data_IF_101064492436
#
_entry.id   IF_101064492436
#
_cell.length_a   1.000
_cell.length_b   1.000
_cell.length_c   1.000
_cell.angle_alpha   90.00
_cell.angle_beta   90.00
_cell.angle_gamma   90.00
#
_symmetry.space_group_name_H-M   'P 1'
#
loop_
_entity.id
_entity.type
_entity.pdbx_description
1 polymer ?
#
# COMPACT_ATOMS: atom_id res chain seq x y z
N UNK A 1 -24.36 21.19 -17.66
CA UNK A 1 -23.72 22.02 -16.84
C UNK A 1 -23.62 21.18 -15.38
N UNK A 2 -25.06 21.29 -14.93
CA UNK A 2 -25.36 20.65 -13.64
C UNK A 2 -25.60 19.04 -13.68
N UNK A 3 -26.21 18.61 -15.20
CA UNK A 3 -26.37 17.07 -14.62
C UNK A 3 -24.74 16.32 -15.36
N UNK A 4 -23.47 16.63 -16.16
CA UNK A 4 -22.47 16.51 -16.03
C UNK A 4 -21.79 16.32 -14.79
N UNK A 5 -21.80 17.63 -14.06
CA UNK A 5 -20.88 17.67 -12.72
C UNK A 5 -21.83 16.52 -11.76
N UNK A 6 -23.10 16.18 -11.85
CA UNK A 6 -23.82 15.35 -11.17
C UNK A 6 -23.24 14.28 -11.23
N UNK A 7 -23.27 13.94 -12.64
CA UNK A 7 -22.47 12.48 -13.45
C UNK A 7 -21.05 12.40 -12.81
N UNK A 8 -19.75 13.41 -12.65
CA UNK A 8 -18.79 13.16 -12.06
C UNK A 8 -19.03 12.92 -10.41
N UNK A 9 -19.54 13.64 -9.71
CA UNK A 9 -19.82 13.41 -8.47
C UNK A 9 -20.42 12.08 -8.07
N UNK A 10 -20.87 11.43 -9.14
CA UNK A 10 -21.37 9.31 -8.93
C UNK A 10 -20.56 8.68 -9.20
N UNK A 11 -20.02 8.92 -10.34
CA UNK A 11 -18.55 7.84 -10.94
C UNK A 11 -17.35 8.52 -9.89
N UNK A 12 -17.89 9.51 -9.44
CA UNK A 12 -16.40 9.77 -8.16
C UNK A 12 -16.55 8.59 -6.94
N UNK A 13 -18.19 9.06 -6.13
CA UNK A 13 -18.07 8.57 -5.38
C UNK A 13 -18.14 7.29 -5.33
N UNK A 14 -18.47 6.69 -6.45
CA UNK A 14 -18.45 4.93 -6.95
C UNK A 14 -17.08 4.58 -6.78
N UNK A 15 -16.32 5.17 -7.33
CA UNK A 15 -14.76 4.92 -7.62
C UNK A 15 -14.10 5.04 -6.30
N UNK A 16 -14.19 5.94 -5.47
CA UNK A 16 -13.92 5.93 -4.28
C UNK A 16 -13.91 4.77 -3.21
N UNK A 17 -15.32 4.29 -3.23
CA UNK A 17 -15.97 3.42 -2.76
C UNK A 17 -15.34 2.03 -3.37
N UNK A 18 -15.28 1.62 -4.51
CA UNK A 18 -14.68 0.81 -5.20
C UNK A 18 -13.06 0.09 -4.93
N UNK A 19 -12.34 1.32 -4.99
CA UNK A 19 -10.70 0.94 -4.24
C UNK A 19 -10.76 0.70 -2.82
N UNK A 20 -11.63 1.85 -1.98
CA UNK A 20 -11.45 1.54 -0.01
C UNK A 20 -12.20 0.12 0.12
N UNK A 21 -13.10 -0.85 -0.66
CA UNK A 21 -13.43 -2.01 -0.64
C UNK A 21 -12.50 -2.69 -0.81
N UNK A 22 -11.52 -2.53 -2.27
CA UNK A 22 -10.11 -3.43 -2.55
C UNK A 22 -8.96 -3.51 -1.40
N UNK A 23 -9.20 -2.30 -1.02
CA UNK A 23 -8.35 -2.39 0.14
C UNK A 23 -9.09 -2.84 1.41
N UNK A 24 -9.88 -2.88 1.56
CA UNK A 24 -10.76 -3.64 2.68
C UNK A 24 -10.65 -5.04 2.34
N UNK A 25 -11.04 -5.34 1.38
CA UNK A 25 -10.94 -6.56 1.34
C UNK A 25 -9.75 -7.37 1.26
N UNK A 26 -8.60 -6.35 0.68
CA UNK A 26 -7.07 -7.13 0.84
C UNK A 26 -6.73 -7.14 1.86
N UNK A 27 -6.97 -6.51 3.07
CA UNK A 27 -6.68 -6.70 4.55
C UNK A 27 -7.75 -7.71 5.44
N UNK A 28 -8.88 -7.89 4.56
CA UNK A 28 -9.85 -8.82 5.35
C UNK A 28 -9.01 -9.97 4.40
N UNK A 29 -8.61 -10.05 3.39
CA UNK A 29 -7.95 -11.50 2.17
C UNK A 29 -6.67 -11.67 3.50
N UNK A 30 -5.87 -10.56 3.61
CA UNK A 30 -4.70 -11.23 4.95
C UNK A 30 -4.73 -11.55 6.40
N UNK A 31 -5.86 -11.42 6.90
CA UNK A 31 -6.51 -11.81 7.78
C UNK A 31 -7.33 -12.97 7.70
N UNK A 32 -8.10 -13.48 7.13
CA UNK A 32 -8.93 -14.45 6.94
C UNK A 32 -7.73 -15.82 6.47
N UNK A 33 -6.75 -15.05 5.61
CA UNK A 33 -5.69 -16.04 5.03
C UNK A 33 -4.52 -16.58 6.25
N UNK A 34 -4.82 -15.29 7.38
CA UNK A 34 -3.77 -15.67 8.85
C UNK A 34 -4.65 -16.90 9.45
N UNK A 35 -6.13 -16.86 9.37
CA UNK A 35 -6.82 -17.51 10.32
C UNK A 35 -7.13 -18.50 9.79
N UNK A 36 -7.43 -19.08 8.81
CA UNK A 36 -7.32 -20.16 8.08
C UNK A 36 -5.95 -20.78 7.80
N UNK A 37 -5.03 -20.41 7.98
CA UNK A 37 -3.64 -20.92 7.78
C UNK A 37 -3.16 -21.51 8.72
N UNK A 38 -3.70 -20.34 10.30
CA UNK A 38 -3.86 -21.23 11.83
C UNK A 38 -4.41 -22.51 12.03
N UNK A 39 -5.57 -22.31 11.67
CA UNK A 39 -6.75 -23.54 11.42
C UNK A 39 -6.04 -24.57 10.89
N UNK A 40 -5.66 -24.72 9.77
CA UNK A 40 -5.44 -25.24 8.72
C UNK A 40 -4.55 -26.33 8.92
N UNK A 41 -3.07 -25.33 9.91
CA UNK A 41 -1.73 -26.18 10.47
C UNK A 41 -1.83 -26.81 11.66
N UNK A 42 -2.71 -26.60 12.38
CA UNK A 42 -3.46 -27.49 13.47
C UNK A 42 -4.07 -28.42 13.16
N UNK A 43 -5.07 -28.48 12.01
CA UNK A 43 -5.33 -29.93 11.51
C UNK A 43 -4.61 -30.53 10.09
N UNK A 44 -3.12 -30.23 9.44
CA UNK A 44 -2.52 -30.77 8.92
C UNK A 44 -1.45 -31.39 9.96
N UNK A 45 -1.70 -32.21 10.08
CA UNK A 45 -1.27 -33.77 10.85
C UNK A 45 -0.63 -34.44 9.31
N UNK A 46 -1.11 -34.67 8.38
CA UNK A 46 -1.38 -35.52 7.48
C UNK A 46 -0.61 -36.21 6.44
N UNK A 47 -0.02 -34.26 6.00
CA UNK A 47 0.44 -34.21 4.83
C UNK A 47 2.67 -34.52 4.96
N UNK A 48 3.05 -34.99 6.28
CA UNK A 48 4.41 -35.47 6.54
C UNK A 48 5.32 -36.50 6.27
N UNK A 49 4.67 -37.12 4.78
CA UNK A 49 5.46 -37.87 4.02
C UNK A 49 5.51 -37.30 2.56
N UNK A 50 5.33 -36.64 1.97
CA UNK A 50 6.04 -36.23 0.85
C UNK A 50 7.13 -35.18 0.90
N UNK A 51 8.37 -36.23 -0.07
CA UNK A 51 9.29 -35.50 -0.43
C UNK A 51 9.36 -34.02 -1.26
N UNK A 52 10.11 -32.55 -1.32
CA UNK A 52 10.33 -31.70 -2.56
C UNK A 52 10.13 -32.36 -3.44
N UNK A 53 11.06 -33.57 -3.84
CA UNK A 53 11.40 -33.90 -5.03
C UNK A 53 10.73 -34.33 -5.93
N UNK A 54 9.63 -34.91 -5.18
CA UNK A 54 7.88 -35.56 -5.81
C UNK A 54 6.91 -34.57 -5.76
N UNK A 55 6.90 -33.72 -4.90
CA UNK A 55 6.12 -31.97 -4.96
C UNK A 55 6.44 -31.15 -6.11
N UNK A 56 8.05 -31.46 -6.26
CA UNK A 56 8.59 -30.32 -7.48
C UNK A 56 7.67 -31.10 -8.79
N UNK A 57 7.40 -32.16 -9.11
CA UNK A 57 7.31 -32.91 -10.18
C UNK A 57 5.60 -33.09 -10.16
N UNK A 58 5.03 -32.70 -9.77
CA UNK A 58 3.80 -32.70 -9.53
C UNK A 58 3.06 -31.90 -10.53
N UNK A 59 3.02 -32.44 -11.45
CA UNK A 59 1.92 -31.30 -12.61
C UNK A 59 0.96 -30.17 -11.50
N UNK A 60 0.47 -30.53 -10.54
CA UNK A 60 -0.65 -29.49 -10.16
C UNK A 60 0.13 -28.83 -9.64
N UNK A 61 1.45 -28.81 -8.74
CA UNK A 61 2.07 -27.60 -8.29
C UNK A 61 2.52 -26.96 -9.27
N UNK A 62 3.44 -27.96 -10.10
CA UNK A 62 3.64 -26.68 -11.84
C UNK A 62 2.67 -26.01 -12.39
N UNK A 63 1.44 -26.36 -12.53
CA UNK A 63 0.21 -25.31 -13.01
C UNK A 63 -0.07 -24.62 -12.34
N UNK A 64 0.16 -24.65 -10.90
CA UNK A 64 -0.79 -23.72 -9.55
C UNK A 64 0.67 -22.25 -9.87
N UNK A 65 1.81 -22.84 -9.66
CA UNK A 65 3.18 -22.07 -9.48
C UNK A 65 3.39 -21.04 -10.91
N UNK A 66 2.87 -21.80 -12.07
CA UNK A 66 2.53 -21.02 -13.41
C UNK A 66 1.43 -20.27 -13.41
N UNK A 67 0.42 -20.68 -13.07
CA UNK A 67 -0.59 -19.16 -13.13
C UNK A 67 -0.24 -18.23 -12.21
N UNK A 68 0.15 -18.42 -10.70
CA UNK A 68 0.64 -17.53 -10.21
C UNK A 68 1.47 -16.45 -10.26
N UNK A 69 2.50 -17.06 -11.01
CA UNK A 69 3.40 -15.87 -12.00
C UNK A 69 3.22 -15.27 -13.12
N UNK A 70 2.01 -16.04 -13.98
CA UNK A 70 1.56 -15.36 -14.77
C UNK A 70 0.46 -14.34 -14.25
N UNK A 71 -0.22 -14.13 -12.87
CA UNK A 71 -0.72 -13.45 -12.40
C UNK A 71 -0.14 -12.49 -11.73
N UNK A 72 0.84 -12.39 -11.30
CA UNK A 72 1.89 -11.32 -10.90
C UNK A 72 2.65 -10.89 -12.00
N UNK A 73 3.17 -11.10 -13.04
CA UNK A 73 3.63 -10.37 -14.18
C UNK A 73 1.96 -9.79 -15.25
N UNK A 74 0.81 -10.12 -14.77
CA UNK A 74 -0.02 -9.13 -15.18
C UNK A 74 -0.38 -8.36 -14.55
N UNK A 75 -0.05 -8.19 -12.71
CA UNK A 75 -0.02 -7.08 -11.86
C UNK A 75 0.94 -5.98 -12.26
N UNK A 76 2.43 -6.83 -12.12
CA UNK A 76 3.43 -5.69 -12.25
C UNK A 76 3.22 -4.73 -13.40
N UNK A 77 3.45 -6.06 -14.85
CA UNK A 77 3.49 -5.60 -16.22
C UNK A 77 2.44 -4.36 -16.34
N UNK A 78 1.17 -4.32 -15.89
CA UNK A 78 0.36 -3.63 -15.91
C UNK A 78 0.68 -2.25 -15.07
N UNK A 79 0.54 -2.40 -13.93
CA UNK A 79 1.15 -1.93 -13.04
C UNK A 79 2.70 -0.41 -13.35
N UNK A 80 3.28 -0.49 -13.93
CA UNK A 80 4.75 -0.60 -14.50
C UNK A 80 4.27 0.14 -15.55
N UNK A 81 3.85 -0.39 -16.61
CA UNK A 81 3.61 0.24 -18.40
C UNK A 81 2.76 1.31 -18.00
N UNK A 82 1.97 1.64 -17.41
CA UNK A 82 1.28 2.53 -16.97
C UNK A 82 1.70 3.85 -16.50
N UNK A 83 2.86 3.59 -15.62
CA UNK A 83 3.56 4.23 -14.73
C UNK A 83 4.58 4.57 -15.87
N UNK A 84 5.20 4.22 -16.76
CA UNK A 84 6.25 4.43 -17.78
C UNK A 84 6.26 5.54 -18.96
N UNK A 85 7.30 6.75 -18.81
CA UNK A 85 6.73 7.74 -19.18
C UNK A 85 6.48 8.04 -20.88
N UNK A 86 6.60 6.90 -21.31
CA UNK A 86 5.95 7.12 -23.19
C UNK A 86 4.32 7.23 -23.23
N UNK A 87 4.09 6.02 -22.51
CA UNK A 87 2.41 5.29 -22.46
C UNK A 87 2.00 6.29 -21.32
N UNK A 88 2.78 6.66 -20.36
CA UNK A 88 1.78 7.71 -19.37
C UNK A 88 1.62 8.87 -19.96
N UNK A 89 2.24 9.53 -20.70
CA UNK A 89 2.86 10.89 -21.87
C UNK A 89 1.00 10.48 -22.09
N UNK A 90 1.16 9.37 -23.52
CA UNK A 90 0.04 9.42 -24.56
C UNK A 90 -1.37 8.99 -23.85
N UNK A 91 -1.27 8.09 -22.43
CA UNK A 91 -2.57 8.09 -21.73
C UNK A 91 -3.12 9.37 -21.25
N UNK A 92 -2.19 10.12 -20.71
CA UNK A 92 -2.64 12.01 -20.13
C UNK A 92 -3.10 12.78 -21.27
N UNK A 93 -2.42 12.53 -22.84
CA UNK A 93 -2.94 13.55 -23.35
C UNK A 93 -4.34 13.17 -24.38
N UNK A 94 -4.72 11.43 -23.77
CA UNK A 94 -6.27 11.19 -23.96
C UNK A 94 -7.09 11.23 -23.20
N UNK A 95 -6.62 10.88 -21.65
CA UNK A 95 -7.61 11.07 -20.43
C UNK A 95 -7.52 12.40 -20.12
N UNK A 96 -6.23 13.62 -20.09
CA UNK A 96 -5.92 14.20 -19.84
C UNK A 96 -6.09 14.04 -18.00
N UNK A 97 -7.17 15.05 -17.30
CA UNK A 97 -7.22 15.39 -15.46
C UNK A 97 -7.47 13.67 -14.79
N UNK A 98 -8.51 12.71 -15.82
CA UNK A 98 -8.58 11.01 -15.48
C UNK A 98 -7.75 9.91 -15.65
N UNK A 99 -6.48 10.66 -16.40
CA UNK A 99 -5.50 9.62 -16.29
C UNK A 99 -5.02 8.86 -14.89
N UNK A 100 -4.82 10.16 -13.99
CA UNK A 100 -4.16 9.08 -12.58
C UNK A 100 -5.43 8.12 -11.58
N UNK A 101 -6.84 8.62 -12.17
CA UNK A 101 -8.20 7.58 -11.46
C UNK A 101 -8.07 6.00 -12.85
N UNK A 102 -7.68 6.44 -13.33
CA UNK A 102 -7.32 5.46 -14.28
C UNK A 102 -6.67 4.43 -14.42
N UNK A 103 -5.64 4.96 -13.80
CA UNK A 103 -4.34 3.75 -13.69
C UNK A 103 -4.86 3.36 -12.17
N UNK A 104 -5.20 3.97 -11.24
CA UNK A 104 -5.36 3.02 -9.91
C UNK A 104 -6.83 2.38 -9.93
N UNK A 105 -7.77 2.81 -10.43
CA UNK A 105 -8.70 1.48 -11.32
C UNK A 105 -7.89 0.21 -11.85
N UNK A 106 -7.17 0.66 -12.66
CA UNK A 106 -7.09 -0.58 -13.92
C UNK A 106 -5.94 -1.31 -12.88
N UNK A 107 -5.02 -0.35 -11.87
CA UNK A 107 -3.82 -1.28 -11.16
C UNK A 107 -4.88 -2.09 -9.76
N UNK A 108 -5.98 -1.76 -9.37
CA UNK A 108 -6.61 -2.38 -8.17
C UNK A 108 -7.47 -3.11 -9.02
N UNK A 109 -8.33 -3.32 -10.19
CA UNK A 109 -8.75 -4.54 -10.63
C UNK A 109 -7.82 -5.66 -11.09
N UNK A 110 -6.57 -5.19 -11.60
CA UNK A 110 -5.58 -6.32 -12.04
C UNK A 110 -4.86 -6.88 -10.57
N UNK A 111 -4.84 -6.10 -9.38
CA UNK A 111 -4.58 -6.75 -8.45
C UNK A 111 -5.95 -7.40 -7.32
N UNK A 112 -7.21 -7.27 -7.64
CA UNK A 112 -8.11 -7.98 -7.37
C UNK A 112 -8.62 -9.32 -8.36
N UNK A 113 -8.00 -9.35 -9.94
CA UNK A 113 -8.14 -10.05 -10.56
C UNK A 113 -6.80 -11.21 -9.93
N UNK A 114 -5.24 -10.77 -9.98
CA UNK A 114 -4.54 -11.75 -8.90
C UNK A 114 -5.14 -12.52 -7.69
N UNK A 115 -5.53 -11.62 -6.41
CA UNK A 115 -6.42 -11.98 -4.99
C UNK A 115 -7.33 -13.15 -6.18
N UNK A 116 -7.88 -13.18 -6.36
CA UNK A 116 -9.26 -13.95 -7.04
C UNK A 116 -8.85 -15.09 -7.74
N UNK A 117 -7.82 -15.12 -8.35
CA UNK A 117 -7.54 -16.30 -9.43
C UNK A 117 -6.28 -16.91 -8.69
N UNK A 118 -6.01 -16.56 -7.52
CA UNK A 118 -4.28 -17.11 -6.70
C UNK A 118 -4.67 -18.69 -6.46
N UNK A 119 -3.59 -19.33 -6.51
CA UNK A 119 -3.54 -20.72 -6.38
C UNK A 119 -3.05 -21.35 -5.40
N UNK A 120 -3.56 -21.83 -4.22
CA UNK A 120 -2.79 -22.08 -2.84
C UNK A 120 -2.11 -23.70 -3.05
N UNK A 121 -1.07 -23.88 -3.19
CA UNK A 121 -0.09 -24.82 -3.42
C UNK A 121 -0.03 -25.98 -2.11
N UNK A 122 -1.08 -26.34 -2.11
CA UNK A 122 -1.56 -27.25 -0.93
C UNK A 122 -0.84 -28.87 -1.17
N UNK A 123 -0.89 -29.11 -2.04
CA UNK A 123 0.00 -30.73 -2.76
C UNK A 123 1.79 -30.58 -2.12
N UNK A 124 2.26 -29.33 -2.11
CA UNK A 124 3.72 -29.34 -1.53
C UNK A 124 3.95 -29.11 0.06
N UNK A 125 4.73 -29.98 0.52
CA UNK A 125 5.41 -29.20 2.22
C UNK A 125 5.24 -28.07 2.46
N UNK A 126 4.96 -27.53 3.45
CA UNK A 126 5.87 -25.89 3.93
C UNK A 126 6.82 -25.83 4.00
N UNK A 127 7.29 -24.27 3.59
CA UNK A 127 8.75 -24.07 3.33
C UNK A 127 9.32 -24.13 5.08
N UNK A 128 8.45 -23.53 6.04
CA UNK A 128 8.49 -23.66 7.28
C UNK A 128 7.81 -23.51 8.02
N UNK A 129 7.64 -24.11 9.19
CA UNK A 129 6.41 -23.86 10.16
C UNK A 129 6.22 -23.99 11.53
N UNK A 130 5.89 -23.20 12.73
CA UNK A 130 6.51 -23.68 13.84
C UNK A 130 5.22 -23.92 14.59
N UNK A 131 5.48 -25.44 15.15
CA UNK A 131 4.86 -26.25 15.77
C UNK A 131 5.28 -26.87 16.98
N UNK A 132 6.19 -26.11 17.63
CA UNK A 132 6.57 -26.64 18.89
C UNK A 132 6.11 -26.14 19.80
N UNK A 133 5.48 -26.54 21.00
CA UNK A 133 5.16 -26.30 21.96
C UNK A 133 5.88 -25.19 22.65
N UNK A 134 5.86 -23.93 23.34
CA UNK A 134 4.03 -23.38 23.08
C UNK A 134 4.19 -22.07 22.08
N UNK A 135 5.24 -22.23 21.03
CA UNK A 135 5.98 -21.62 20.31
C UNK A 135 4.74 -21.39 19.01
N UNK A 136 4.06 -22.44 19.07
CA UNK A 136 2.79 -22.64 18.14
C UNK A 136 1.64 -21.69 18.02
N UNK A 137 1.25 -20.98 19.48
CA UNK A 137 0.54 -20.46 19.53
C UNK A 137 1.23 -18.68 19.47
N UNK A 138 2.12 -18.59 20.20
CA UNK A 138 2.49 -17.24 20.40
C UNK A 138 3.44 -16.75 19.73
N UNK A 139 3.68 -17.46 18.10
CA UNK A 139 4.61 -16.80 17.17
C UNK A 139 3.84 -16.52 16.12
N UNK A 140 2.32 -17.26 15.85
CA UNK A 140 1.25 -16.48 14.92
C UNK A 140 0.91 -15.68 15.44
N UNK A 141 0.78 -15.26 17.18
CA UNK A 141 0.19 -14.19 17.72
C UNK A 141 1.23 -13.04 17.77
N UNK A 142 1.98 -13.42 17.70
CA UNK A 142 3.61 -12.28 17.21
C UNK A 142 2.91 -11.56 15.51
N UNK A 143 3.54 -12.65 14.87
CA UNK A 143 2.57 -11.88 13.55
C UNK A 143 1.68 -11.56 12.87
N UNK A 144 0.59 -11.87 13.67
CA UNK A 144 -1.11 -11.08 13.67
C UNK A 144 -0.33 -9.84 14.20
N UNK A 145 -0.49 -9.49 15.29
CA UNK A 145 0.25 -8.51 15.98
C UNK A 145 1.18 -7.51 15.01
N UNK A 146 2.13 -7.56 14.49
CA UNK A 146 2.80 -7.44 13.96
C UNK A 146 2.26 -7.03 12.05
N UNK A 147 1.22 -7.45 11.68
CA UNK A 147 0.89 -7.45 10.39
C UNK A 147 -0.21 -6.40 10.85
N UNK A 148 -1.19 -6.42 11.68
CA UNK A 148 -2.20 -5.24 12.39
C UNK A 148 -1.72 -4.81 12.74
N UNK A 149 -0.18 -4.38 13.08
CA UNK A 149 0.33 -2.90 12.76
C UNK A 149 1.12 -2.13 11.71
N UNK A 150 1.45 -2.96 11.11
CA UNK A 150 1.62 -2.40 9.20
C UNK A 150 0.98 -2.24 8.52
N UNK A 151 -0.64 -3.07 8.99
CA UNK A 151 -1.82 -2.43 8.04
C UNK A 151 -2.59 -1.08 8.44
N UNK A 152 -2.47 -1.04 10.15
CA UNK A 152 -2.44 0.40 10.63
C UNK A 152 -2.03 1.63 10.02
N UNK A 153 -0.41 1.29 9.96
CA UNK A 153 0.48 2.29 9.26
C UNK A 153 0.34 2.65 7.86
N UNK A 154 0.34 1.52 7.33
CA UNK A 154 0.01 1.49 5.74
C UNK A 154 -1.07 2.60 5.26
N UNK A 155 -2.66 2.17 5.95
CA UNK A 155 -3.69 2.49 6.63
C UNK A 155 -3.24 4.73 6.68
N UNK A 156 -2.31 4.28 7.96
CA UNK A 156 -2.33 6.16 8.43
C UNK A 156 -1.53 6.59 6.99
N UNK A 157 -0.42 5.93 6.58
CA UNK A 157 0.20 7.01 5.62
C UNK A 157 -0.99 7.22 4.17
N UNK A 158 -1.69 6.12 3.79
CA UNK A 158 -2.62 6.63 3.24
C UNK A 158 -3.50 8.17 3.30
N UNK A 159 -3.56 8.11 4.54
CA UNK A 159 -4.33 9.43 4.85
C UNK A 159 -3.81 10.35 4.79
N UNK A 160 -2.03 10.24 5.30
CA UNK A 160 -1.29 11.78 5.15
C UNK A 160 -1.11 11.86 4.06
N UNK A 161 -0.99 11.11 2.96
CA UNK A 161 -0.76 11.61 1.41
C UNK A 161 -1.94 11.94 0.84
N UNK A 162 -2.78 12.32 1.62
CA UNK A 162 -4.30 12.88 0.70
C UNK A 162 -4.75 11.79 -0.01
N UNK A 163 -5.45 11.15 0.54
CA UNK A 163 -6.17 9.68 -0.47
C UNK A 163 -7.04 10.13 -2.00
N UNK A 164 -7.98 11.19 -1.34
CA UNK A 164 -8.36 11.86 -2.76
C UNK A 164 -7.42 12.27 -3.80
N UNK A 165 -6.30 12.98 -3.58
CA UNK A 165 -4.99 13.02 -4.16
C UNK A 165 -4.25 11.65 -5.06
N UNK A 166 -4.11 10.93 -3.89
CA UNK A 166 -3.24 9.78 -4.54
C UNK A 166 -4.56 8.86 -5.48
N UNK A 167 -5.48 8.99 -4.99
CA UNK A 167 -6.52 8.49 -6.22
C UNK A 167 -7.27 9.29 -7.89
N UNK A 168 -5.99 10.65 -7.97
CA UNK A 168 -6.70 11.58 -8.74
C UNK A 168 -7.67 12.07 -8.75
N UNK A 169 -8.40 12.03 -8.18
CA UNK A 169 -9.72 12.77 -7.51
C UNK A 169 -9.62 14.60 -7.42
N UNK A 170 -8.42 14.76 -6.41
CA UNK A 170 -8.24 15.91 -6.90
C UNK A 170 -7.85 16.81 -7.56
N UNK A 171 -7.13 16.16 -8.86
CA UNK A 171 -6.89 16.25 -10.07
C UNK A 171 -8.35 16.51 -10.56
N UNK A 172 -9.15 16.13 -10.96
CA UNK A 172 -10.59 15.87 -11.31
C UNK A 172 -11.65 17.06 -10.92
N UNK A 173 -11.22 17.66 -9.42
CA UNK A 173 -12.26 18.33 -8.78
C UNK A 173 -11.53 19.73 -8.86
N UNK A 174 -10.33 19.99 -8.89
CA UNK A 174 -8.98 21.38 -9.05
C UNK A 174 -9.52 21.70 -10.67
N UNK A 175 -9.43 20.91 -11.77
CA UNK A 175 -9.77 21.32 -12.99
C UNK A 175 -11.22 21.73 -12.88
N UNK A 176 -12.23 21.14 -12.38
CA UNK A 176 -13.86 21.24 -12.58
C UNK A 176 -14.30 22.86 -11.60
N UNK A 177 -13.12 23.15 -10.90
CA UNK A 177 -12.80 24.65 -10.43
C UNK A 177 -12.13 25.63 -10.96
N UNK A 178 -11.02 25.27 -12.00
CA UNK A 178 -10.86 26.08 -12.79
C UNK A 178 -9.03 26.58 -11.78
N UNK A 179 -8.81 25.53 -10.71
CA UNK A 179 -8.07 25.72 -10.04
C UNK A 179 -6.27 25.21 -10.45
N UNK A 180 -6.19 24.24 -11.15
CA UNK A 180 -5.32 23.91 -11.98
C UNK A 180 -4.70 22.45 -11.10
N UNK A 181 -3.75 22.28 -11.13
CA UNK A 181 -3.05 20.71 -10.69
C UNK A 181 -2.35 21.05 -9.03
N UNK A 182 -3.38 20.15 -8.58
CA UNK A 182 -2.64 20.67 -6.90
C UNK A 182 -1.56 20.13 -6.88
N UNK A 183 -0.34 18.89 -7.49
CA UNK A 183 0.64 18.84 -7.13
C UNK A 183 1.58 20.27 -7.39
N UNK A 184 1.01 21.47 -8.47
CA UNK A 184 2.16 22.25 -8.45
C UNK A 184 1.92 23.88 -7.63
N UNK A 185 0.97 23.42 -6.61
CA UNK A 185 0.79 24.58 -5.19
C UNK A 185 1.90 23.82 -4.19
N UNK A 186 2.30 22.70 -4.25
CA UNK A 186 3.37 22.19 -3.14
C UNK A 186 4.49 22.99 -3.61
N UNK A 187 5.70 22.92 -2.74
CA UNK A 187 6.75 23.52 -2.52
C UNK A 187 7.88 22.67 -3.17
N UNK A 188 8.59 23.60 -4.42
CA UNK A 188 9.49 22.39 -4.58
C UNK A 188 10.39 20.96 -4.19
N UNK A 189 10.47 21.48 -2.51
CA UNK A 189 11.13 19.99 -1.98
C UNK A 189 10.11 19.06 -1.93
N UNK A 190 9.34 19.44 -1.66
CA UNK A 190 8.29 18.56 -1.57
C UNK A 190 7.79 17.70 -3.17
N UNK A 191 7.82 18.36 -3.65
CA UNK A 191 7.65 18.08 -5.14
C UNK A 191 8.52 16.99 -5.52
N UNK A 192 10.06 17.48 -5.31
CA UNK A 192 10.60 16.52 -5.53
C UNK A 192 10.77 15.19 -4.65
N UNK A 193 10.36 15.53 -3.25
CA UNK A 193 10.44 14.03 -2.31
C UNK A 193 9.36 13.24 -3.17
N UNK A 194 8.12 13.55 -3.77
CA UNK A 194 6.91 12.65 -4.11
C UNK A 194 7.53 12.45 -5.15
N UNK A 195 8.02 12.75 -6.41
CA UNK A 195 8.60 12.41 -7.14
C UNK A 195 9.82 11.17 -7.50
N UNK A 196 10.41 11.13 -5.92
CA UNK A 196 11.28 9.71 -5.90
C UNK A 196 11.18 8.95 -4.65
N UNK A 197 10.05 9.46 -4.01
CA UNK A 197 9.28 8.35 -3.20
C UNK A 197 8.04 7.71 -3.66
N UNK A 198 8.79 6.65 -4.64
CA UNK A 198 7.65 6.09 -5.32
C UNK A 198 6.53 5.04 -4.36
N UNK A 199 6.93 4.45 -3.59
CA UNK A 199 6.53 3.50 -2.90
C UNK A 199 6.74 3.74 -0.86
N UNK A 200 5.99 4.58 -0.38
CA UNK A 200 5.66 5.20 1.10
C UNK A 200 5.61 4.00 2.06
N UNK A 201 5.38 2.74 1.28
CA UNK A 201 5.04 1.26 2.23
C UNK A 201 5.60 0.44 2.30
N UNK A 202 7.07 0.25 1.19
CA UNK A 202 8.04 -0.94 0.77
C UNK A 202 8.44 -1.87 2.73
N UNK A 203 8.40 -0.77 3.87
CA UNK A 203 8.31 -2.42 4.74
C UNK A 203 7.61 -2.80 5.34
N UNK A 204 6.72 -2.06 4.80
CA UNK A 204 5.44 -2.58 5.86
C UNK A 204 4.61 -3.93 5.23
N UNK A 205 4.81 -3.74 3.80
CA UNK A 205 4.56 -4.20 2.52
C UNK A 205 5.62 -5.65 2.59
N UNK A 206 6.73 -5.43 3.32
CA UNK A 206 8.10 -6.67 2.93
C UNK A 206 7.53 -7.05 4.23
N UNK A 207 7.40 -6.50 5.33
CA UNK A 207 6.96 -7.48 6.38
C UNK A 207 5.41 -8.05 6.76
N UNK A 208 4.66 -8.16 5.76
CA UNK A 208 3.79 -8.46 5.63
C UNK A 208 3.52 -9.41 4.64
N UNK A 209 4.46 -9.23 3.53
CA UNK A 209 4.86 -10.72 2.95
C UNK A 209 5.72 -11.88 3.63
N UNK A 210 6.58 -11.40 4.19
CA UNK A 210 7.85 -12.58 4.55
C UNK A 210 7.14 -13.26 5.92
N UNK A 211 6.47 -12.16 7.54
CA UNK A 211 6.22 -12.85 8.81
C UNK A 211 4.82 -13.50 9.28
N UNK A 212 4.97 -14.78 8.05
CA UNK A 212 3.96 -15.78 8.35
C UNK A 212 4.20 -16.80 9.30
N UNK A 213 3.21 -17.30 9.85
CA UNK A 213 3.25 -18.51 10.74
C UNK A 213 3.58 -19.50 10.13
N UNK A 214 3.61 -19.79 8.95
CA UNK A 214 3.72 -20.84 8.16
C UNK A 214 3.81 -20.46 6.19
N UNK A 215 4.91 -20.80 5.68
CA UNK A 215 5.11 -20.21 4.20
C UNK A 215 4.60 -21.23 3.73
N UNK A 216 3.78 -21.08 2.98
CA UNK A 216 3.74 -22.45 1.56
C UNK A 216 4.82 -21.68 -0.02
N UNK A 217 4.73 -22.65 -0.52
CA UNK A 217 5.61 -22.35 -1.67
C UNK A 217 4.60 -20.99 -2.75
N UNK A 218 3.63 -21.36 -2.88
CA UNK A 218 3.10 -20.12 -3.53
C UNK A 218 3.27 -18.97 -2.65
N UNK A 219 3.31 -18.66 -1.75
CA UNK A 219 3.92 -17.85 -0.71
C UNK A 219 4.86 -17.34 -1.15
N UNK A 220 6.04 -17.92 -0.88
CA UNK A 220 7.46 -18.04 -1.33
C UNK A 220 7.45 -17.01 -2.37
N UNK A 221 7.01 -18.17 -3.63
CA UNK A 221 6.60 -17.08 -4.56
C UNK A 221 6.40 -15.52 -4.80
N UNK A 222 4.92 -15.26 -4.47
CA UNK A 222 4.86 -14.03 -4.10
C UNK A 222 5.47 -12.85 -3.40
N UNK A 223 6.08 -13.69 -2.52
CA UNK A 223 6.70 -12.18 -1.31
C UNK A 223 8.16 -12.38 -2.46
N UNK A 224 9.17 -13.11 -2.65
CA UNK A 224 10.07 -12.77 -3.19
C UNK A 224 10.27 -12.38 -4.26
N UNK A 225 8.85 -12.24 -4.96
CA UNK A 225 8.74 -12.07 -6.67
C UNK A 225 8.78 -9.98 -6.20
N UNK A 226 7.44 -10.16 -5.44
CA UNK A 226 7.30 -8.37 -5.01
C UNK A 226 8.38 -7.78 -4.31
N UNK A 227 8.92 -8.67 -3.31
CA UNK A 227 10.23 -7.82 -2.66
C UNK A 227 11.58 -7.55 -4.09
N UNK A 228 11.52 -8.10 -4.89
CA UNK A 228 12.25 -7.53 -6.04
C UNK A 228 11.71 -6.82 -6.81
N UNK A 229 10.58 -6.69 -6.89
CA UNK A 229 10.12 -5.69 -7.67
C UNK A 229 9.62 -4.18 -7.03
N UNK A 230 9.44 -4.31 -5.95
CA UNK A 230 9.74 -3.40 -4.56
C UNK A 230 10.87 -2.73 -4.87
N UNK A 231 11.82 -3.64 -4.44
CA UNK A 231 13.45 -3.49 -4.95
C UNK A 231 14.01 -2.69 -5.94
N UNK A 232 13.75 -2.74 -6.65
CA UNK A 232 13.70 -2.06 -8.13
C UNK A 232 13.12 -0.87 -8.53
N UNK A 233 12.01 -0.91 -7.70
CA UNK A 233 11.23 0.63 -8.13
C UNK A 233 11.94 1.74 -7.33
N UNK A 234 12.92 1.32 -6.55
CA UNK A 234 12.77 1.85 -4.95
C UNK A 234 14.22 3.43 -5.65
N UNK A 235 13.67 4.34 -5.64
CA UNK A 235 14.61 5.58 -6.14
C UNK A 235 14.55 6.95 -5.17
N UNK A 236 14.93 6.71 -3.83
CA UNK A 236 15.04 7.97 -2.91
C UNK A 236 16.72 8.08 -3.19
N UNK A 237 16.76 9.66 -2.79
CA UNK A 237 18.57 9.79 -2.80
C UNK A 237 18.79 10.31 -1.57
N UNK A 238 20.24 10.63 -1.00
CA UNK A 238 20.20 11.03 0.27
C UNK A 238 20.01 12.36 0.61
N UNK A 239 19.52 13.41 -0.40
CA UNK A 239 18.85 14.39 -0.31
C UNK A 239 17.25 14.52 0.11
N UNK A 240 16.47 13.69 -0.32
CA UNK A 240 15.56 13.03 -0.03
C UNK A 240 15.29 12.40 1.10
N UNK A 241 16.15 11.59 1.96
CA UNK A 241 16.47 11.19 3.16
C UNK A 241 16.39 12.33 4.19
N UNK A 242 17.22 13.70 4.06
CA UNK A 242 17.50 14.44 4.92
C UNK A 242 16.40 15.58 4.92
N UNK A 243 15.74 15.49 3.72
CA UNK A 243 14.59 16.55 3.89
C UNK A 243 13.76 15.58 4.65
N UNK A 244 13.22 14.56 4.48
CA UNK A 244 12.65 13.41 5.39
C UNK A 244 12.73 13.60 7.11
N UNK A 245 14.32 13.55 7.53
CA UNK A 245 14.70 14.10 8.63
C UNK A 245 14.58 15.02 9.33
N UNK A 246 14.79 16.45 8.19
CA UNK A 246 13.87 17.63 8.88
C UNK A 246 12.68 17.72 9.13
N UNK A 247 11.85 17.23 8.25
CA UNK A 247 10.17 17.40 8.64
C UNK A 247 10.09 16.53 10.08
N UNK A 248 10.54 15.03 10.32
CA UNK A 248 10.17 14.28 11.06
C UNK A 248 10.93 14.91 12.53
N UNK A 249 11.91 15.95 12.28
CA UNK A 249 12.30 16.14 13.29
C UNK A 249 11.17 18.06 14.07
N UNK A 250 11.68 18.31 12.80
CA UNK A 250 10.52 19.91 13.11
C UNK A 250 9.22 19.07 14.32
N UNK A 251 8.44 18.36 14.02
CA UNK A 251 7.10 17.99 13.96
C UNK A 251 7.04 17.03 15.51
N UNK A 252 8.03 16.41 15.76
CA UNK A 252 8.39 15.42 17.23
C UNK A 252 8.83 17.12 17.99
N UNK A 253 9.54 18.15 17.52
CA UNK A 253 9.89 19.10 18.00
C UNK A 253 8.53 19.95 18.62
N UNK A 254 7.49 19.68 17.64
CA UNK A 254 6.01 20.39 17.86
C UNK A 254 5.03 19.58 18.74
N UNK A 255 5.59 18.29 18.73
CA UNK A 255 4.76 17.45 19.73
C UNK A 255 5.57 17.60 21.11
N UNK A 256 6.89 17.21 21.41
CA UNK A 256 7.71 17.81 22.96
C UNK A 256 7.30 19.24 23.44
N UNK A 257 7.33 20.21 22.41
CA UNK A 257 6.59 21.83 23.12
C UNK A 257 6.06 21.64 24.10
N UNK A 258 6.03 21.46 25.36
CA UNK A 258 4.79 22.07 26.63
C UNK A 258 3.98 22.87 26.15
N UNK A 259 3.08 22.45 25.73
CA UNK A 259 1.18 23.20 25.95
C UNK A 259 1.12 23.59 27.56
N UNK A 260 2.04 24.94 27.00
CA UNK A 260 2.01 25.78 27.77
C UNK A 260 1.72 27.23 27.77
N UNK A 261 0.74 28.33 27.93
CA UNK A 261 -0.17 29.41 28.27
C UNK A 261 -1.00 29.91 27.57
N UNK A 262 -1.89 29.26 27.81
CA UNK A 262 -3.56 30.01 27.62
C UNK A 262 -3.57 31.09 28.77
N UNK A 263 -2.69 32.33 28.40
CA UNK A 263 -3.13 33.53 28.97
C UNK A 263 -2.36 34.68 28.79
N UNK A 264 -3.00 35.81 28.27
CA UNK A 264 -3.27 37.31 28.17
C UNK A 264 -1.36 37.81 27.80
N UNK A 265 -1.23 38.49 26.59
CA UNK A 265 -1.44 39.68 26.18
C UNK A 265 -1.28 40.43 26.84
N UNK A 266 -0.28 41.44 26.71
CA UNK A 266 -0.15 42.77 27.49
C UNK A 266 -1.15 43.99 26.89
N UNK A 267 -1.66 44.58 28.18
CA UNK A 267 -2.06 45.74 28.18
C UNK A 267 -1.26 46.86 28.19
N UNK A 268 -1.20 47.34 27.24
CA UNK A 268 0.02 48.36 27.09
C UNK A 268 -1.20 49.49 26.79
N UNK A 269 -1.68 50.27 28.19
CA UNK A 269 -2.35 51.17 27.94
C UNK A 269 -2.03 52.43 28.48
N UNK A 270 -1.83 53.86 28.10
CA UNK A 270 -1.59 55.00 28.99
C UNK A 270 0.02 55.17 29.24
N UNK A 271 0.22 56.43 27.86
CA UNK A 271 1.41 57.06 28.30
C UNK A 271 1.02 58.47 29.30
N UNK A 272 1.42 58.84 30.42
CA UNK A 272 1.37 60.77 30.60
C UNK A 272 2.09 61.06 30.17
N UNK A 273 1.66 62.47 29.44
CA UNK A 273 1.77 63.89 29.03
C UNK A 273 2.36 64.62 30.30
N UNK A 274 3.69 65.08 29.50
CA UNK A 274 3.86 66.03 31.26
C UNK A 274 4.12 67.72 30.34
N UNK A 275 3.17 68.26 30.84
CA UNK A 275 3.37 69.86 30.74
C UNK A 275 4.44 70.47 31.12
#
# INVERSE_FOLDING_TARGET
FLIYFLLIIIIYFSFIIYIFIIVVILVLYFFMFYYYNFFLCLNVIILHGVSWSVALRDSSVLRALGLDLVLLVLFSLQHSLLAWDPVKRACQSALGVLNRAMYCTTTALALQVLMRYWQPVTSAPCLWSVRSAPWDIWFPLICFTVHFLCWAVICSILLIFDYPELLGVKQVYYECLGLGDPLALKSARAQRLYAHLRHPVCVELLLVLWLLPTLTLDRCVLALYLSLYLALAHSLDAKDCAYLSSQLHSKLQLFSAPQGGSAEINSNSAEPKRD
#
